data_IF_162578617495
#
_entry.id   IF_162578617495
#
_cell.length_a   1.000
_cell.length_b   1.000
_cell.length_c   1.000
_cell.angle_alpha   90.00
_cell.angle_beta   90.00
_cell.angle_gamma   90.00
#
_symmetry.space_group_name_H-M   'P 1'
#
loop_
_entity.id
_entity.type
_entity.pdbx_description
1 polymer ?
#
# COMPACT_ATOMS: atom_id res chain seq x y z
N UNK A 1 14.98 16.61 -8.37
CA UNK A 1 15.02 16.76 -6.62
C UNK A 1 15.17 15.41 -6.46
N UNK A 2 15.70 15.21 -5.60
CA UNK A 2 16.07 14.06 -4.72
C UNK A 2 15.27 13.15 -3.51
N UNK A 3 14.46 14.32 -3.62
CA UNK A 3 13.55 13.62 -1.81
C UNK A 3 12.22 13.33 -2.48
N UNK A 4 11.99 13.33 -3.74
CA UNK A 4 10.78 12.65 -4.26
C UNK A 4 10.62 11.32 -3.80
N UNK A 5 9.67 10.88 -3.31
CA UNK A 5 9.71 9.55 -3.25
C UNK A 5 8.57 8.73 -3.80
N UNK A 6 8.61 8.27 -5.07
CA UNK A 6 8.25 7.76 -6.34
C UNK A 6 7.19 6.56 -5.67
N UNK A 7 7.70 5.61 -5.26
CA UNK A 7 7.05 4.37 -4.63
C UNK A 7 5.78 5.31 -3.51
N UNK A 8 6.35 6.09 -2.73
CA UNK A 8 4.96 6.50 -1.18
C UNK A 8 4.00 7.19 -2.19
N UNK A 9 4.54 8.14 -3.32
CA UNK A 9 3.36 9.03 -3.53
C UNK A 9 2.60 8.01 -4.76
N UNK A 10 3.18 7.11 -5.66
CA UNK A 10 2.22 6.77 -6.56
C UNK A 10 1.59 5.66 -5.77
N UNK A 11 1.81 4.79 -4.46
CA UNK A 11 0.90 4.49 -3.67
C UNK A 11 -0.19 4.60 -3.02
N UNK A 12 0.38 6.07 -2.43
CA UNK A 12 -0.91 7.21 -2.16
C UNK A 12 -1.74 7.89 -3.02
N UNK A 13 -1.22 7.97 -4.27
CA UNK A 13 -2.30 8.43 -5.20
C UNK A 13 -2.80 7.29 -5.53
N UNK A 14 -2.77 6.00 -5.82
CA UNK A 14 -3.62 5.08 -6.41
C UNK A 14 -4.73 4.99 -5.28
N UNK A 15 -3.96 4.76 -3.93
CA UNK A 15 -5.15 3.88 -3.04
C UNK A 15 -6.34 5.04 -2.74
N UNK A 16 -6.00 6.66 -3.01
CA UNK A 16 -6.90 7.31 -2.94
C UNK A 16 -8.02 7.44 -3.55
N UNK A 17 -7.64 6.87 -5.14
CA UNK A 17 -8.19 7.24 -6.27
C UNK A 17 -9.46 5.49 -6.12
N UNK A 18 -9.49 4.73 -5.61
CA UNK A 18 -10.21 3.62 -5.17
C UNK A 18 -11.14 3.91 -3.65
N UNK A 19 -10.63 4.47 -3.12
CA UNK A 19 -11.06 4.46 -1.70
C UNK A 19 -12.54 5.32 -1.19
N UNK A 20 -13.45 5.11 -0.70
CA UNK A 20 -14.20 6.26 -0.59
C UNK A 20 -14.34 7.10 0.47
N UNK A 21 -13.06 6.81 1.48
CA UNK A 21 -12.64 7.86 2.62
C UNK A 21 -10.84 8.46 2.17
N UNK A 22 -10.66 8.76 1.04
CA UNK A 22 -9.31 9.33 1.16
C UNK A 22 -8.45 10.00 1.85
N UNK A 23 -9.19 10.87 2.72
CA UNK A 23 -8.86 11.23 3.68
C UNK A 23 -8.36 10.41 5.07
N UNK A 24 -8.78 9.38 4.91
CA UNK A 24 -7.83 8.39 6.24
C UNK A 24 -6.79 6.97 5.46
N UNK A 25 -6.38 7.65 4.69
CA UNK A 25 -5.79 7.32 3.70
C UNK A 25 -4.27 7.41 4.43
N UNK A 26 -3.31 7.05 5.07
CA UNK A 26 -2.04 6.91 4.97
C UNK A 26 -0.96 6.12 4.65
N UNK A 27 0.33 6.22 4.31
CA UNK A 27 1.15 5.67 3.64
C UNK A 27 2.70 6.24 4.35
N UNK A 28 3.13 5.14 5.39
CA UNK A 28 4.38 5.06 6.14
C UNK A 28 5.35 4.78 5.32
N UNK A 29 6.24 5.22 5.31
CA UNK A 29 7.90 4.76 4.43
C UNK A 29 8.98 4.60 5.55
N UNK A 30 9.64 3.45 5.52
CA UNK A 30 10.64 2.75 6.26
C UNK A 30 12.18 2.31 5.19
N UNK A 31 13.08 2.86 5.52
CA UNK A 31 14.17 2.44 5.27
C UNK A 31 15.21 1.58 5.56
N UNK A 32 15.55 0.79 4.93
CA UNK A 32 16.38 -0.29 6.06
C UNK A 32 17.82 -1.57 4.70
N UNK A 33 18.16 -2.24 5.40
CA UNK A 33 19.04 -2.83 4.61
C UNK A 33 18.30 -3.72 3.19
N UNK A 34 17.22 -3.89 3.76
CA UNK A 34 16.36 -4.91 3.41
C UNK A 34 15.72 -4.06 1.83
N UNK A 35 15.58 -2.87 1.57
CA UNK A 35 14.73 -2.13 1.09
C UNK A 35 13.83 -1.23 1.81
N UNK A 36 12.92 -0.99 0.86
CA UNK A 36 11.80 0.21 1.45
C UNK A 36 10.78 -0.54 2.02
N UNK A 37 9.74 -0.02 2.74
CA UNK A 37 8.76 -1.27 2.87
C UNK A 37 7.75 -0.07 3.08
N UNK A 38 6.61 -0.02 2.23
CA UNK A 38 5.46 1.09 2.39
C UNK A 38 4.67 0.40 3.35
N UNK A 39 3.81 1.03 4.91
CA UNK A 39 2.87 0.17 5.14
C UNK A 39 1.83 1.28 5.37
N UNK A 40 0.28 0.69 4.77
CA UNK A 40 -0.86 1.76 4.05
C UNK A 40 -1.49 0.91 4.92
N UNK A 41 -2.60 1.98 5.28
CA UNK A 41 -3.54 2.47 6.39
C UNK A 41 -4.53 2.99 5.57
N UNK A 42 -6.12 2.67 5.94
CA UNK A 42 -7.18 2.91 5.13
C UNK A 42 -8.33 2.81 6.44
N UNK A 43 -9.10 3.74 5.72
CA UNK A 43 -10.96 3.28 6.72
C UNK A 43 -10.71 1.73 6.60
N UNK A 44 -11.63 1.82 7.77
CA UNK A 44 -11.87 -0.08 7.76
C UNK A 44 -13.35 -0.55 6.71
N UNK A 45 -13.67 0.67 6.34
CA UNK A 45 -14.39 0.43 5.35
C UNK A 45 -14.23 0.17 3.81
N UNK A 46 -12.92 0.83 3.77
CA UNK A 46 -12.45 0.25 2.48
C UNK A 46 -11.12 -0.25 2.47
N UNK A 47 -11.41 -1.31 3.23
CA UNK A 47 -10.09 -2.41 3.27
C UNK A 47 -10.52 -3.57 1.70
N UNK A 48 -11.73 -3.95 1.61
CA UNK A 48 -12.14 -4.49 0.68
C UNK A 48 -12.13 -4.19 -0.60
N UNK A 49 -11.99 -2.72 -0.45
CA UNK A 49 -11.37 -1.94 -1.87
C UNK A 49 -10.00 -2.11 -1.99
N UNK A 50 -9.35 -2.44 -1.23
CA UNK A 50 -7.96 -1.90 -1.25
C UNK A 50 -7.39 -3.76 -1.48
N UNK A 51 -7.93 -4.34 -0.95
CA UNK A 51 -7.49 -5.69 -0.63
C UNK A 51 -8.41 -6.45 -2.06
N UNK A 52 -9.70 -5.86 -2.24
CA UNK A 52 -10.13 -6.61 -3.51
C UNK A 52 -10.30 -8.16 -3.20
N UNK A 53 -10.79 -8.67 -4.68
CA UNK A 53 -11.86 -9.66 -4.49
C UNK A 53 -10.26 -10.72 -4.52
N UNK A 54 -10.35 -11.99 -3.77
CA UNK A 54 -8.93 -13.02 -3.54
C UNK A 54 -8.22 -12.46 -3.40
N UNK A 55 -8.28 -10.79 -2.97
CA UNK A 55 -6.64 -10.14 -3.23
C UNK A 55 -5.90 -9.92 -3.88
N UNK A 56 -6.90 -9.52 -5.25
CA UNK A 56 -6.46 -9.29 -6.38
C UNK A 56 -5.78 -7.27 -6.64
N UNK A 57 -6.98 -6.97 -5.75
CA UNK A 57 -5.83 -5.58 -6.15
C UNK A 57 -5.02 -5.07 -5.20
N UNK A 58 -4.77 -5.97 -3.89
CA UNK A 58 -3.69 -5.84 -3.30
C UNK A 58 -2.63 -6.29 -4.36
N UNK A 59 -1.98 -7.45 -4.96
CA UNK A 59 -1.33 -8.37 -5.82
C UNK A 59 -1.21 -7.03 -6.82
N UNK A 60 -1.86 -6.81 -7.53
CA UNK A 60 -1.89 -5.47 -8.43
C UNK A 60 -0.67 -4.78 -8.17
N UNK A 61 -1.74 -3.72 -6.98
CA UNK A 61 -0.61 -2.88 -6.57
C UNK A 61 0.61 -3.43 -5.91
N UNK A 62 1.00 -4.45 -5.39
CA UNK A 62 2.13 -4.93 -4.88
C UNK A 62 3.20 -4.89 -6.57
N UNK A 63 2.39 -5.66 -7.69
CA UNK A 63 2.97 -5.99 -8.42
C UNK A 63 3.56 -4.47 -9.27
N UNK A 64 2.64 -3.57 -9.21
CA UNK A 64 2.93 -1.92 -10.05
C UNK A 64 4.25 -1.49 -8.69
N UNK A 65 4.41 -1.85 -7.62
CA UNK A 65 5.27 -1.09 -6.69
C UNK A 65 6.79 -2.11 -6.61
N UNK A 66 6.38 -3.77 -7.25
CA UNK A 66 7.80 -3.50 -7.95
C UNK A 66 8.33 -2.64 -8.69
N UNK A 67 7.37 -2.80 -9.98
CA UNK A 67 7.98 -2.06 -10.83
C UNK A 67 8.82 -0.97 -10.60
N UNK A 68 8.00 0.13 -9.92
CA UNK A 68 8.51 1.40 -9.44
C UNK A 68 10.07 1.20 -8.77
N UNK A 69 9.92 0.23 -7.88
CA UNK A 69 11.06 -0.26 -7.30
C UNK A 69 12.45 -0.38 -8.35
N UNK A 70 12.28 -1.18 -8.78
CA UNK A 70 13.03 -1.77 -10.20
C UNK A 70 13.26 -0.59 -10.69
N UNK A 71 12.74 0.76 -11.15
CA UNK A 71 13.30 2.03 -11.85
C UNK A 71 14.48 2.74 -10.92
N UNK A 72 13.59 2.79 -9.48
CA UNK A 72 14.36 3.14 -8.33
C UNK A 72 15.81 2.39 -7.87
N UNK A 73 15.84 1.24 -8.15
CA UNK A 73 16.98 0.50 -7.86
C UNK A 73 16.90 -0.24 -6.17
N UNK A 74 15.62 -0.04 -6.13
CA UNK A 74 15.47 -0.44 -4.78
C UNK A 74 14.10 -1.67 -4.81
N UNK A 75 14.12 -2.57 -3.54
CA UNK A 75 13.34 -3.62 -3.56
C UNK A 75 12.19 -2.70 -2.30
N UNK A 76 11.20 -2.92 -3.37
CA UNK A 76 10.07 -2.50 -2.73
C UNK A 76 8.69 -3.52 -2.09
N UNK A 77 8.61 -3.27 -1.03
CA UNK A 77 7.01 -4.05 -0.29
C UNK A 77 6.45 -3.34 0.84
N UNK A 78 5.14 -4.33 0.36
CA UNK A 78 3.92 -3.59 0.58
C UNK A 78 3.43 -4.31 1.81
N UNK A 79 3.23 -3.44 3.24
CA UNK A 79 2.32 -3.92 4.11
C UNK A 79 1.03 -3.27 4.66
N UNK A 80 -0.19 -4.09 4.57
CA UNK A 80 -1.45 -3.58 4.39
C UNK A 80 -2.16 -3.71 5.92
N UNK A 81 -2.15 -2.47 6.98
CA UNK A 81 -2.11 -3.03 8.13
C UNK A 81 -3.56 -2.46 8.19
N UNK A 82 -4.19 -3.53 9.13
CA UNK A 82 -5.58 -3.60 9.69
C UNK A 82 -5.78 -2.10 10.10
N UNK A 83 -7.09 -1.64 10.17
CA UNK A 83 -7.26 -0.53 11.04
C UNK A 83 -7.69 -1.29 12.33
N UNK A 84 -7.63 -0.73 13.58
CA UNK A 84 -7.77 -0.82 15.23
C UNK A 84 -9.51 -1.38 14.91
N UNK A 85 -9.74 -2.46 15.52
CA UNK A 85 -10.93 -2.57 15.43
C UNK A 85 -12.02 -3.83 14.39
N UNK A 86 -10.68 -3.40 13.30
CA UNK A 86 -11.35 -3.95 12.57
C UNK A 86 -11.22 -5.79 12.48
N UNK A 87 -12.49 -6.43 12.44
CA UNK A 87 -12.21 -8.06 12.31
C UNK A 87 -12.67 -8.75 11.09
N UNK A 88 -11.56 -9.48 10.77
CA UNK A 88 -12.10 -10.62 9.64
C UNK A 88 -11.69 -12.01 9.88
N UNK A 89 -12.29 -12.78 9.65
CA UNK A 89 -12.38 -14.17 9.51
C UNK A 89 -10.66 -14.60 9.29
N UNK A 90 -10.35 -15.95 10.45
CA UNK A 90 -9.12 -16.41 9.60
C UNK A 90 -8.95 -16.63 8.10
N UNK A 91 -7.65 -16.67 8.03
CA UNK A 91 -7.43 -17.17 6.24
C UNK A 91 -7.37 -18.65 6.45
N UNK A 92 -8.37 -19.44 5.79
CA UNK A 92 -7.23 -20.91 5.46
C UNK A 92 -6.56 -21.42 4.75
#
# INVERSE_FOLDING_TARGET
MSDVKRDQDFLEFLVKSIVDHPEDVTVDRKVDEMGVLLTLRVNPHDMGQVVGRQGATAKAVRTLLRIVGVKENSRVNLKIEEPEGSVHPPRE
#
